data_IF_265396482191
#
_entry.id   IF_265396482191
#
_cell.length_a   1.000
_cell.length_b   1.000
_cell.length_c   1.000
_cell.angle_alpha   90.00
_cell.angle_beta   90.00
_cell.angle_gamma   90.00
#
_symmetry.space_group_name_H-M   'P 1'
#
loop_
_entity.id
_entity.type
_entity.pdbx_description
1 polymer ?
#
# COMPACT_ATOMS: atom_id res chain seq x y z
N UNK A 1 20.31 8.17 -13.51
CA UNK A 1 19.23 9.38 -12.71
C UNK A 1 19.26 9.23 -11.16
N UNK A 2 19.35 10.18 -10.31
CA UNK A 2 19.17 9.79 -8.75
C UNK A 2 17.58 9.38 -8.54
N UNK A 3 18.10 8.37 -7.87
CA UNK A 3 16.33 7.40 -7.35
C UNK A 3 16.46 8.23 -6.03
N UNK A 4 15.15 8.73 -6.37
CA UNK A 4 14.54 9.65 -4.94
C UNK A 4 13.85 8.25 -4.19
N UNK A 5 13.96 8.23 -2.83
CA UNK A 5 13.50 7.49 -1.96
C UNK A 5 12.66 8.06 -1.06
N UNK A 6 11.58 7.93 -0.55
CA UNK A 6 10.77 8.36 0.76
C UNK A 6 10.26 7.60 1.36
N UNK A 7 10.07 7.60 2.97
CA UNK A 7 8.71 6.81 3.48
C UNK A 7 7.71 6.97 3.12
N UNK A 8 6.85 5.82 2.95
CA UNK A 8 5.48 5.66 2.69
C UNK A 8 4.58 7.13 3.19
N UNK A 9 4.73 6.85 4.10
CA UNK A 9 3.94 7.78 5.71
C UNK A 9 4.37 8.86 5.14
N UNK A 10 5.39 9.50 4.40
CA UNK A 10 5.68 10.91 4.13
C UNK A 10 5.08 11.69 3.15
N UNK A 11 4.05 10.37 2.14
CA UNK A 11 3.46 10.73 1.43
C UNK A 11 2.17 10.81 1.18
N UNK A 12 1.73 11.86 0.74
CA UNK A 12 0.03 12.55 0.58
C UNK A 12 -0.88 11.60 -0.53
N UNK A 13 -2.09 11.42 -0.23
CA UNK A 13 -3.11 10.87 -0.96
C UNK A 13 -3.57 12.75 -2.14
N UNK A 14 -4.11 12.21 -2.62
CA UNK A 14 -4.47 12.97 -3.75
C UNK A 14 -6.05 12.93 -3.82
N UNK A 15 -6.73 11.77 -2.90
CA UNK A 15 -7.98 11.87 -2.85
C UNK A 15 -8.31 11.17 -1.48
N UNK A 16 -9.49 11.79 -1.12
CA UNK A 16 -10.56 11.89 0.00
C UNK A 16 -10.70 10.34 0.13
N UNK A 17 -11.25 9.34 -0.70
CA UNK A 17 -11.26 7.83 -0.81
C UNK A 17 -10.88 7.13 -2.13
N UNK A 18 -10.45 5.34 -1.98
CA UNK A 18 -10.16 4.61 -2.61
C UNK A 18 -11.15 3.86 -2.93
N UNK A 19 -11.18 2.97 -3.77
CA UNK A 19 -11.57 1.47 -4.17
C UNK A 19 -11.36 0.58 -3.51
N UNK A 20 -11.44 -0.03 -2.85
CA UNK A 20 -10.51 -1.63 -1.99
C UNK A 20 -9.83 -2.24 -3.29
N UNK A 21 -10.22 -2.34 -4.42
CA UNK A 21 -10.08 -3.27 -5.60
C UNK A 21 -8.97 -2.20 -7.05
N UNK A 22 -7.82 -2.88 -7.48
CA UNK A 22 -7.13 -2.36 -8.49
C UNK A 22 -8.55 -2.32 -9.69
N UNK A 23 -8.02 -1.44 -10.57
CA UNK A 23 -8.90 -1.22 -11.60
C UNK A 23 -9.00 -1.99 -12.59
N UNK A 24 -10.40 -2.25 -13.05
CA UNK A 24 -10.57 -3.65 -13.87
C UNK A 24 -9.82 -3.87 -15.60
N UNK A 25 -8.80 -2.53 -15.61
CA UNK A 25 -7.70 -2.65 -16.42
C UNK A 25 -6.70 -3.02 -16.40
N UNK A 26 -6.00 -3.34 -15.14
CA UNK A 26 -4.66 -4.06 -14.73
C UNK A 26 -4.70 -5.36 -14.47
N UNK A 27 -3.32 -5.71 -14.71
CA UNK A 27 -3.57 -7.43 -14.71
C UNK A 27 -3.42 -7.90 -13.20
N UNK A 28 -4.04 -6.71 -12.11
CA UNK A 28 -4.50 -7.03 -11.01
C UNK A 28 -5.70 -6.79 -10.50
N UNK A 29 -7.02 -7.15 -11.38
CA UNK A 29 -8.06 -6.93 -11.35
C UNK A 29 -8.87 -7.63 -10.37
N UNK A 30 -8.64 -8.81 -10.04
CA UNK A 30 -9.18 -10.11 -9.18
C UNK A 30 -8.39 -9.40 -7.62
N UNK A 31 -7.34 -9.02 -7.51
CA UNK A 31 -6.70 -8.65 -6.05
C UNK A 31 -7.18 -7.31 -5.15
N UNK A 32 -7.87 -7.88 -4.16
CA UNK A 32 -8.03 -6.22 -3.70
C UNK A 32 -6.92 -6.04 -2.78
N UNK A 33 -6.77 -4.84 -2.30
CA UNK A 33 -5.40 -3.87 -1.93
C UNK A 33 -4.93 -4.55 -0.20
N UNK A 34 -5.65 -5.47 0.26
CA UNK A 34 -5.49 -6.32 1.35
C UNK A 34 -4.50 -7.59 0.90
N UNK A 35 -5.51 -8.24 -0.04
CA UNK A 35 -4.89 -9.43 -0.74
C UNK A 35 -2.87 -9.05 -1.28
N UNK A 36 -3.32 -7.96 -1.59
CA UNK A 36 -1.87 -7.75 -2.21
C UNK A 36 -1.09 -7.34 -1.06
N UNK A 37 -1.41 -7.34 0.16
CA UNK A 37 -0.43 -7.05 1.59
C UNK A 37 -0.15 -8.54 1.65
N UNK A 38 -1.36 -9.20 1.82
CA UNK A 38 -0.89 -10.94 2.43
C UNK A 38 -0.27 -11.58 1.25
N UNK A 39 -0.02 -11.10 -0.03
CA UNK A 39 0.62 -12.27 -0.78
C UNK A 39 2.37 -11.63 -1.14
N UNK A 40 2.40 -10.05 -0.32
CA UNK A 40 3.43 -9.96 -0.04
C UNK A 40 4.21 -10.51 1.06
N UNK A 41 3.32 -10.77 2.09
CA UNK A 41 3.44 -10.97 3.85
C UNK A 41 3.79 -12.53 3.41
N UNK A 42 3.20 -13.51 2.67
CA UNK A 42 3.09 -14.86 2.44
C UNK A 42 4.22 -15.02 1.18
N UNK A 43 4.78 -14.06 0.95
CA UNK A 43 6.28 -13.88 0.04
C UNK A 43 5.66 -14.43 -1.25
N UNK A 44 4.62 -14.69 -1.90
CA UNK A 44 3.98 -14.88 -3.47
C UNK A 44 4.33 -13.77 -4.17
N UNK A 45 4.75 -12.44 -3.88
CA UNK A 45 4.83 -11.41 -4.90
C UNK A 45 6.07 -10.51 -3.79
N UNK A 46 7.14 -10.15 -4.42
CA UNK A 46 8.19 -9.17 -3.83
C UNK A 46 7.42 -7.68 -4.19
N UNK A 47 8.10 -6.93 -2.90
CA UNK A 47 7.87 -5.60 -3.01
C UNK A 47 7.74 -5.15 -4.00
N UNK A 48 9.04 -5.32 -4.62
CA UNK A 48 9.37 -4.47 -6.30
C UNK A 48 8.59 -4.99 -6.98
N UNK A 49 7.63 -6.14 -7.35
CA UNK A 49 6.84 -6.36 -8.21
C UNK A 49 5.21 -5.27 -8.03
N UNK A 50 5.68 -4.36 -7.07
CA UNK A 50 4.48 -3.57 -7.09
C UNK A 50 5.07 -2.12 -8.08
N UNK A 51 4.19 -1.50 -8.75
CA UNK A 51 4.77 -0.27 -9.68
C UNK A 51 4.84 0.60 -9.47
N UNK A 52 6.27 1.07 -9.34
CA UNK A 52 6.93 2.25 -8.43
C UNK A 52 5.77 3.30 -8.73
N UNK A 53 5.58 4.18 -7.22
CA UNK A 53 4.28 4.82 -7.35
C UNK A 53 5.00 6.52 -8.06
N UNK A 54 4.23 7.47 -8.85
CA UNK A 54 4.62 8.60 -9.39
C UNK A 54 4.24 9.81 -8.02
N UNK A 55 5.05 11.10 -7.75
CA UNK A 55 4.93 12.15 -7.07
C UNK A 55 4.56 13.16 -7.54
N UNK A 56 4.56 14.13 -6.96
CA UNK A 56 4.72 15.62 -7.50
C UNK A 56 4.71 16.24 -5.70
N UNK A 57 5.82 17.28 -6.35
CA UNK A 57 5.97 18.20 -5.43
C UNK A 57 4.56 19.27 -5.03
N UNK A 58 4.15 19.38 -4.19
CA UNK A 58 3.12 20.25 -3.62
C UNK A 58 3.15 21.40 -2.55
N UNK A 59 4.02 22.62 -2.68
CA UNK A 59 4.55 23.46 -1.70
C UNK A 59 5.26 22.23 -0.66
N UNK A 60 5.27 22.07 0.31
CA UNK A 60 6.41 21.26 1.01
C UNK A 60 6.29 19.91 1.16
N UNK A 61 4.88 19.49 0.56
CA UNK A 61 4.61 17.56 0.60
C UNK A 61 4.74 17.12 -0.59
N UNK A 62 4.91 15.75 -0.51
CA UNK A 62 4.81 15.17 -1.52
C UNK A 62 3.63 14.44 -1.81
N UNK A 63 2.90 14.34 -2.83
CA UNK A 63 1.75 13.85 -3.02
C UNK A 63 1.49 12.71 -4.06
N UNK A 64 0.71 11.52 -4.47
CA UNK A 64 1.09 10.47 -5.14
C UNK A 64 -0.91 10.84 -6.17
N UNK A 65 -0.71 10.07 -7.34
CA UNK A 65 -2.03 9.89 -7.77
C UNK A 65 -2.62 8.77 -7.46
N UNK A 66 -1.10 7.97 -7.17
CA UNK A 66 -1.40 5.90 -7.50
C UNK A 66 -2.04 6.19 -5.96
N UNK A 67 -3.08 6.03 -5.28
CA UNK A 67 -3.76 6.06 -4.42
C UNK A 67 -3.62 4.98 -3.36
N UNK A 68 -4.02 3.97 -4.40
CA UNK A 68 -4.22 2.30 -3.77
C UNK A 68 -2.84 1.92 -3.85
N UNK A 69 -1.81 2.29 -4.49
CA UNK A 69 -0.40 1.59 -4.03
C UNK A 69 0.43 2.11 -3.18
N UNK A 70 0.08 3.58 -2.56
CA UNK A 70 0.12 4.08 -1.55
C UNK A 70 -0.30 3.65 -0.21
N UNK A 71 -1.53 3.42 -0.52
CA UNK A 71 -2.43 2.42 0.66
C UNK A 71 -1.49 0.98 0.97
N UNK A 72 -1.14 0.48 0.24
CA UNK A 72 -0.56 -0.85 -0.24
C UNK A 72 0.80 -0.48 0.92
N UNK A 73 1.74 0.41 0.26
CA UNK A 73 3.00 0.54 0.92
C UNK A 73 3.16 1.41 1.90
N UNK A 74 1.70 2.20 2.79
CA UNK A 74 1.84 2.50 3.78
C UNK A 74 1.74 1.00 4.66
N UNK A 75 0.60 0.61 4.49
CA UNK A 75 0.21 -0.60 5.50
C UNK A 75 1.54 -1.69 5.38
N UNK A 76 2.30 -1.93 4.69
CA UNK A 76 3.68 -2.47 4.29
C UNK A 76 4.32 -1.92 5.35
N UNK A 77 4.89 -0.60 5.50
CA UNK A 77 5.44 0.34 6.33
C UNK A 77 5.10 0.06 7.41
N UNK A 78 3.93 0.04 7.96
CA UNK A 78 3.54 -0.12 9.42
C UNK A 78 3.50 -1.96 9.77
N UNK A 79 4.21 -2.41 8.66
CA UNK A 79 4.17 -3.87 9.40
C UNK A 79 5.62 -4.11 8.91
N UNK A 80 6.22 -3.23 9.14
CA UNK A 80 8.05 -3.52 8.83
C UNK A 80 8.58 -3.89 7.59
N UNK A 81 7.91 -3.84 6.29
CA UNK A 81 8.20 -4.50 5.28
C UNK A 81 9.01 -3.78 4.56
N UNK A 82 8.97 -2.38 4.81
CA UNK A 82 9.80 -1.61 3.70
C UNK A 82 9.81 -0.01 4.89
N UNK A 83 11.25 0.45 4.84
CA UNK A 83 10.93 1.95 5.26
C UNK A 83 10.99 3.32 4.53
N UNK A 84 11.00 2.78 3.46
CA UNK A 84 11.56 3.61 2.35
C UNK A 84 11.03 3.06 0.58
N UNK A 85 10.80 3.61 0.42
CA UNK A 85 10.03 3.35 -1.19
C UNK A 85 10.88 4.49 -2.60
N UNK A 86 11.22 3.59 -3.70
CA UNK A 86 11.35 4.59 -4.99
C UNK A 86 10.62 5.30 -5.47
N UNK A 87 10.47 6.41 -5.76
CA UNK A 87 9.39 7.26 -6.46
C UNK A 87 9.77 7.70 -7.49
N UNK A 88 8.66 8.06 -8.88
CA UNK A 88 9.15 8.98 -10.05
C UNK A 88 8.22 9.52 -9.64
N UNK A 89 9.59 10.93 -10.39
CA UNK A 89 9.20 12.58 -9.54
C UNK A 89 8.44 12.77 -11.41
N UNK A 90 7.06 13.52 -10.97
CA UNK A 90 6.38 14.25 -12.11
C UNK A 90 5.92 15.54 -11.89
N UNK A 91 5.91 16.51 -12.91
CA UNK A 91 5.51 17.76 -12.59
C UNK A 91 4.04 17.86 -12.34
N UNK A 92 3.12 17.23 -12.70
CA UNK A 92 1.94 17.09 -12.47
C UNK A 92 0.96 15.90 -11.98
N UNK A 93 -0.10 16.34 -11.24
CA UNK A 93 -1.02 15.36 -11.69
C UNK A 93 -2.15 15.75 -11.95
N UNK A 94 -2.88 14.75 -12.33
CA UNK A 94 -4.55 15.46 -12.57
C UNK A 94 -5.61 16.21 -11.46
N UNK A 95 -5.86 17.21 -12.03
CA UNK A 95 -6.62 18.46 -11.29
C UNK A 95 -7.79 17.40 -10.46
N UNK A 96 -8.66 16.61 -11.17
CA UNK A 96 -9.30 15.51 -10.40
C UNK A 96 -8.88 15.11 -9.16
N UNK A 97 -7.79 15.25 -8.94
CA UNK A 97 -6.93 14.62 -7.38
C UNK A 97 -6.00 15.56 -6.85
N UNK A 98 -7.64 16.93 -6.20
CA UNK A 98 -6.89 17.96 -5.51
C UNK A 98 -6.76 18.01 -3.95
N UNK A 99 -7.16 16.90 -3.60
CA UNK A 99 -7.17 16.87 -1.98
C UNK A 99 -5.40 16.14 -1.43
N UNK A 100 -5.30 16.96 -0.46
CA UNK A 100 -4.41 16.80 -0.20
C UNK A 100 -4.49 16.22 1.88
N UNK A 101 -4.25 14.68 1.75
CA UNK A 101 -4.49 13.82 3.00
C UNK A 101 -3.61 13.02 3.60
N UNK A 102 -3.01 12.74 4.80
CA UNK A 102 -2.38 11.33 5.12
C UNK A 102 -3.52 10.44 5.30
N UNK A 103 -4.14 10.40 5.73
CA UNK A 103 -5.27 8.86 5.45
C UNK A 103 -6.49 8.94 4.37
N UNK A 104 -6.96 7.99 4.31
CA UNK A 104 -7.56 7.78 3.32
C UNK A 104 -8.68 6.58 3.25
N UNK A 105 -10.37 6.66 2.94
CA UNK A 105 -10.92 6.05 3.08
C UNK A 105 -11.00 4.92 2.40
N UNK A 106 -11.02 4.09 2.60
CA UNK A 106 -11.11 2.32 1.72
C UNK A 106 -12.73 2.51 1.27
N UNK A 107 -13.31 2.26 0.28
CA UNK A 107 -14.67 1.87 0.12
C UNK A 107 -14.89 0.52 0.17
N UNK A 108 -15.64 -0.54 0.15
CA UNK A 108 -15.89 -1.82 0.82
C UNK A 108 -14.72 -2.47 1.63
N UNK A 109 -15.04 -3.88 1.38
CA UNK A 109 -13.62 -4.40 2.00
C UNK A 109 -12.55 -4.47 1.73
N UNK A 110 -11.43 -4.07 2.26
CA UNK A 110 -9.83 -3.86 1.76
C UNK A 110 -9.51 -5.50 1.27
N UNK A 111 -10.30 -6.14 1.85
CA UNK A 111 -9.52 -7.93 1.53
C UNK A 111 -8.30 -8.10 2.73
N UNK A 112 -7.37 -9.60 2.41
CA UNK A 112 -6.47 -9.94 3.14
C UNK A 112 -6.80 -10.27 4.45
N UNK A 113 -6.85 -11.71 4.87
CA UNK A 113 -6.63 -12.15 6.24
C UNK A 113 -5.88 -11.56 6.92
N UNK A 114 -4.85 -10.91 7.00
CA UNK A 114 -3.25 -10.31 7.77
C UNK A 114 -3.46 -9.44 8.09
N UNK A 115 -4.06 -8.61 7.13
CA UNK A 115 -4.56 -7.06 7.40
C UNK A 115 -5.87 -6.75 8.00
N UNK A 116 -6.48 -7.89 8.46
CA UNK A 116 -7.99 -8.03 8.66
C UNK A 116 -7.40 -8.25 10.40
N UNK A 117 -6.69 -9.25 10.43
CA UNK A 117 -6.21 -9.66 11.60
C UNK A 117 -5.47 -8.71 12.74
N UNK A 118 -4.68 -7.74 12.04
CA UNK A 118 -3.96 -7.09 12.47
C UNK A 118 -4.74 -5.61 13.00
N UNK A 119 -6.08 -5.21 11.97
CA UNK A 119 -6.90 -4.46 12.18
C UNK A 119 -8.16 -4.35 12.69
N UNK A 120 -8.61 -6.06 13.10
CA UNK A 120 -9.33 -5.74 13.54
C UNK A 120 -9.52 -6.75 15.25
N UNK A 121 -8.14 -7.15 15.08
CA UNK A 121 -7.98 -7.79 16.52
C UNK A 121 -7.04 -6.91 17.04
N UNK A 122 -6.25 -6.04 17.43
CA UNK A 122 -5.10 -4.84 17.25
C UNK A 122 -3.53 -5.72 17.78
N UNK A 123 -3.94 -6.72 16.71
CA UNK A 123 -2.92 -8.03 16.78
C UNK A 123 -1.58 -7.43 16.80
N UNK A 124 -0.89 -7.84 17.79
CA UNK A 124 0.73 -7.01 18.10
C UNK A 124 1.29 -7.70 16.44
N UNK A 125 2.48 -7.11 15.29
CA UNK A 125 2.77 -6.98 14.52
C UNK A 125 3.79 -9.13 14.53
N UNK A 126 4.30 -9.36 15.88
CA UNK A 126 4.99 -10.48 16.40
C UNK A 126 3.85 -11.85 15.98
N UNK A 127 2.46 -11.65 16.62
CA UNK A 127 1.52 -12.25 16.77
C UNK A 127 1.09 -12.63 15.38
N UNK A 128 0.91 -11.74 14.43
CA UNK A 128 0.40 -11.73 13.14
C UNK A 128 1.67 -12.50 12.40
N UNK A 129 2.91 -12.68 12.67
CA UNK A 129 3.71 -13.16 11.89
C UNK A 129 3.69 -14.81 12.73
N UNK A 130 3.18 -14.95 14.26
CA UNK A 130 3.33 -16.24 14.93
C UNK A 130 2.09 -16.59 14.13
N UNK A 131 1.04 -16.06 13.62
CA UNK A 131 -0.25 -16.97 13.25
C UNK A 131 0.34 -17.37 11.56
N UNK A 132 1.01 -16.63 10.89
CA UNK A 132 1.80 -16.56 9.41
C UNK A 132 2.71 -18.16 9.43
N UNK A 133 3.03 -17.96 10.33
CA UNK A 133 4.22 -18.99 10.27
C UNK A 133 3.26 -20.95 10.58
N UNK A 134 2.47 -20.76 11.68
CA UNK A 134 1.64 -21.81 11.83
C UNK A 134 0.78 -22.33 10.56
N UNK A 135 0.30 -21.43 9.72
CA UNK A 135 -0.42 -21.36 8.55
C UNK A 135 0.92 -22.43 7.47
N UNK A 136 1.79 -21.33 7.48
CA UNK A 136 2.86 -21.58 6.56
C UNK A 136 3.77 -23.15 6.85
N UNK A 137 3.52 -23.78 7.69
CA UNK A 137 3.76 -25.02 8.37
C UNK A 137 2.50 -26.36 8.18
N UNK A 138 1.66 -25.90 8.30
CA UNK A 138 0.62 -27.05 7.46
C UNK A 138 0.43 -27.25 6.65
N UNK A 139 0.55 -26.29 5.57
CA UNK A 139 1.22 -26.82 3.98
C UNK A 139 1.91 -27.18 3.49
N UNK A 140 3.14 -28.22 4.41
CA UNK A 140 3.67 -28.94 3.53
C UNK A 140 3.17 -30.32 4.24
#
# INVERSE_FOLDING_TARGET
MAELRIAPSDIYYSQSSISNCFSEASEHTENSIGDTVDGILLKRYRIDDIPKISVVRKGDVWVTADNRRLWVFKTLESLGQCARISVIIKKRISNKKSVVQKDIKVRGDPGGIFYKLKTQHQMNFHDVLLAMSRICLDTK
#
